data_IF_738693432259
#
_entry.id   IF_738693432259
#
_cell.length_a   1.000
_cell.length_b   1.000
_cell.length_c   1.000
_cell.angle_alpha   90.00
_cell.angle_beta   90.00
_cell.angle_gamma   90.00
#
_symmetry.space_group_name_H-M   'P 1'
#
loop_
_entity.id
_entity.type
_entity.pdbx_description
1 polymer ?
#
# COMPACT_ATOMS: atom_id res chain seq x y z
N UNK A 1 25.88 -11.32 -2.26
CA UNK A 1 25.69 -11.26 -3.54
C UNK A 1 24.20 -10.75 -3.53
N UNK A 2 23.54 -10.21 -4.35
CA UNK A 2 22.61 -9.90 -4.40
C UNK A 2 21.69 -10.73 -5.12
N UNK A 3 20.94 -11.83 -4.91
CA UNK A 3 20.09 -12.61 -5.37
C UNK A 3 19.52 -12.08 -6.88
N UNK A 4 19.64 -12.97 -7.45
CA UNK A 4 19.11 -12.81 -8.70
C UNK A 4 17.73 -12.56 -8.83
N UNK A 5 17.13 -11.81 -8.69
CA UNK A 5 15.31 -11.85 -8.43
C UNK A 5 15.25 -12.44 -9.51
N UNK A 6 14.11 -13.84 -9.23
CA UNK A 6 13.30 -14.64 -10.64
C UNK A 6 12.99 -14.01 -11.63
N UNK A 7 13.37 -13.56 -12.79
CA UNK A 7 12.62 -12.78 -13.70
C UNK A 7 11.54 -12.76 -13.86
N UNK A 8 10.35 -11.92 -13.23
CA UNK A 8 8.69 -12.03 -12.46
C UNK A 8 8.03 -12.28 -14.12
N UNK A 9 7.85 -12.85 -14.27
CA UNK A 9 6.94 -13.18 -15.50
C UNK A 9 5.43 -12.64 -15.22
N UNK A 10 4.97 -11.89 -16.31
CA UNK A 10 2.98 -11.49 -16.30
C UNK A 10 2.73 -12.15 -17.47
N UNK A 11 1.44 -11.96 -17.30
CA UNK A 11 0.35 -12.47 -18.31
C UNK A 11 0.24 -11.36 -19.03
N UNK A 12 0.41 -11.45 -20.96
CA UNK A 12 0.50 -11.02 -21.20
C UNK A 12 -0.70 -11.09 -22.45
N UNK A 13 -1.30 -10.73 -23.44
CA UNK A 13 -2.13 -10.64 -24.14
C UNK A 13 -1.20 -9.72 -25.27
N UNK A 14 -0.95 -11.32 -26.32
CA UNK A 14 -0.31 -10.54 -27.98
C UNK A 14 -1.57 -10.55 -29.00
N UNK A 15 -1.79 -9.67 -29.22
CA UNK A 15 -2.17 -9.29 -30.63
C UNK A 15 -1.58 -8.69 -31.79
N UNK A 16 -2.05 -8.64 -33.07
CA UNK A 16 -1.91 -8.10 -34.29
C UNK A 16 -2.10 -6.52 -34.24
N UNK A 17 -1.28 -6.00 -34.47
CA UNK A 17 -0.77 -4.24 -34.77
C UNK A 17 -2.54 -3.50 -34.71
N UNK A 18 -3.59 -4.22 -35.76
CA UNK A 18 -4.52 -3.85 -36.22
C UNK A 18 -5.38 -3.62 -35.01
N UNK A 19 -5.00 -5.13 -33.76
CA UNK A 19 -6.21 -5.02 -33.05
C UNK A 19 -5.96 -5.06 -31.60
N UNK A 20 -5.13 -4.44 -31.17
CA UNK A 20 -4.43 -3.51 -30.46
C UNK A 20 -5.31 -2.72 -29.64
N UNK A 21 -5.88 -1.30 -30.36
CA UNK A 21 -6.66 -0.85 -29.67
C UNK A 21 -7.87 -1.16 -28.79
N UNK A 22 -8.27 -2.12 -29.66
CA UNK A 22 -9.65 -2.90 -29.43
C UNK A 22 -9.20 -4.06 -27.91
N UNK A 23 -8.13 -4.45 -28.21
CA UNK A 23 -7.54 -5.20 -26.87
C UNK A 23 -7.53 -4.78 -25.87
N UNK A 24 -6.29 -3.49 -25.96
CA UNK A 24 -6.48 -2.27 -24.85
C UNK A 24 -7.86 -1.54 -24.19
N UNK A 25 -8.72 -1.66 -25.18
CA UNK A 25 -10.13 -0.91 -24.63
C UNK A 25 -10.66 -2.17 -23.51
N UNK A 26 -10.45 -3.47 -24.60
CA UNK A 26 -11.70 -4.38 -23.84
C UNK A 26 -10.95 -5.11 -22.33
N UNK A 27 -9.37 -5.12 -22.24
CA UNK A 27 -8.69 -5.35 -21.27
C UNK A 27 -8.43 -3.88 -20.46
N UNK A 28 -9.23 -2.80 -20.28
CA UNK A 28 -8.59 -1.33 -19.72
C UNK A 28 -8.99 -1.43 -17.97
N UNK A 29 -9.78 -2.39 -17.60
CA UNK A 29 -10.24 -2.55 -16.22
C UNK A 29 -8.56 -3.57 -15.62
N UNK A 30 -8.01 -4.33 -17.05
CA UNK A 30 -7.22 -5.02 -16.36
C UNK A 30 -5.76 -5.01 -16.86
N UNK A 31 -5.51 -3.96 -17.69
CA UNK A 31 -4.23 -3.51 -17.87
C UNK A 31 -3.50 -2.33 -17.11
N UNK A 32 -2.33 -2.43 -17.08
CA UNK A 32 -1.78 -1.86 -16.15
C UNK A 32 -1.26 -0.74 -16.48
N UNK A 33 -2.22 0.34 -15.54
CA UNK A 33 -2.22 1.65 -15.65
C UNK A 33 -1.47 2.70 -14.91
N UNK A 34 -0.34 3.01 -15.38
CA UNK A 34 0.67 3.56 -14.78
C UNK A 34 2.02 4.78 -15.73
N UNK A 35 1.66 5.95 -15.12
CA UNK A 35 2.59 6.93 -16.10
C UNK A 35 3.71 6.57 -16.38
N UNK A 36 3.96 7.31 -17.18
CA UNK A 36 5.56 6.59 -18.01
C UNK A 36 5.92 5.37 -17.89
N UNK A 37 5.15 4.35 -18.29
CA UNK A 37 5.09 3.08 -18.90
C UNK A 37 4.37 2.60 -20.16
N UNK A 38 5.14 2.17 -21.24
CA UNK A 38 4.21 1.97 -22.60
C UNK A 38 3.18 0.96 -21.87
N UNK A 39 1.83 1.71 -22.32
CA UNK A 39 0.53 0.80 -22.92
C UNK A 39 0.46 -0.73 -23.51
N UNK A 40 1.15 -0.68 -24.14
CA UNK A 40 1.81 -1.36 -25.76
C UNK A 40 3.25 -1.68 -25.53
N UNK A 41 3.86 -2.85 -25.49
CA UNK A 41 5.25 -3.30 -26.24
C UNK A 41 5.04 -3.48 -27.67
N UNK A 42 5.84 -3.23 -28.35
CA UNK A 42 5.88 -4.02 -29.78
C UNK A 42 6.69 -5.16 -29.64
N UNK A 43 6.06 -6.17 -30.83
CA UNK A 43 7.03 -7.36 -30.97
C UNK A 43 7.91 -7.36 -31.76
N UNK A 44 9.06 -8.36 -32.06
CA UNK A 44 9.88 -8.35 -33.18
C UNK A 44 8.98 -8.80 -34.85
N UNK A 45 8.29 -9.68 -34.20
CA UNK A 45 6.93 -9.96 -35.29
C UNK A 45 6.03 -8.84 -36.22
N UNK A 46 5.92 -7.58 -35.19
CA UNK A 46 5.19 -6.77 -35.92
C UNK A 46 4.12 -6.87 -34.45
N UNK A 47 4.30 -7.80 -34.14
CA UNK A 47 3.00 -8.38 -33.40
C UNK A 47 3.08 -7.26 -32.36
N UNK A 48 2.18 -6.75 -31.00
CA UNK A 48 1.98 -5.81 -30.14
C UNK A 48 1.44 -6.99 -28.85
N UNK A 49 2.23 -6.22 -27.36
CA UNK A 49 1.91 -7.00 -26.48
C UNK A 49 1.28 -6.27 -25.72
N UNK A 50 0.19 -6.36 -24.87
CA UNK A 50 -0.67 -5.60 -23.90
C UNK A 50 -0.40 -6.74 -22.21
N UNK A 51 0.38 -5.65 -21.85
CA UNK A 51 1.05 -6.48 -20.24
C UNK A 51 -0.11 -6.26 -19.45
N UNK A 52 -0.66 -7.23 -18.73
CA UNK A 52 -1.68 -7.27 -18.09
C UNK A 52 -1.21 -7.00 -16.60
N UNK A 53 -2.12 -6.62 -15.51
CA UNK A 53 -2.20 -6.11 -14.12
C UNK A 53 -0.65 -7.41 -13.96
N UNK A 54 -0.04 -7.61 -13.09
CA UNK A 54 0.83 -8.56 -11.91
C UNK A 54 -0.18 -9.62 -11.11
N UNK A 55 -1.12 -9.25 -11.38
CA UNK A 55 -2.56 -10.26 -10.11
C UNK A 55 -3.12 -11.19 -10.98
N UNK A 56 -2.79 -11.30 -12.62
CA UNK A 56 -3.66 -11.82 -13.48
C UNK A 56 -2.23 -12.94 -14.11
N UNK A 57 -2.21 -13.89 -13.62
CA UNK A 57 -1.08 -14.73 -13.54
C UNK A 57 -1.39 -15.97 -15.18
N UNK A 58 -2.71 -15.82 -14.90
CA UNK A 58 -3.11 -17.41 -15.99
C UNK A 58 -4.40 -16.86 -17.00
N UNK A 59 -5.25 -17.20 -17.71
CA UNK A 59 -6.29 -16.32 -18.46
C UNK A 59 -7.48 -16.70 -17.24
N UNK A 60 -7.41 -17.63 -16.73
CA UNK A 60 -8.55 -18.32 -15.79
C UNK A 60 -8.80 -17.02 -14.51
N UNK A 61 -7.72 -15.85 -14.66
CA UNK A 61 -7.61 -15.14 -13.71
C UNK A 61 -8.80 -14.07 -13.83
N UNK A 62 -9.29 -13.86 -15.36
CA UNK A 62 -9.91 -13.25 -16.21
C UNK A 62 -11.44 -13.29 -16.08
N UNK A 63 -12.36 -13.09 -16.94
CA UNK A 63 -14.02 -12.95 -16.91
C UNK A 63 -13.87 -14.28 -17.92
N UNK A 64 -14.40 -15.63 -18.16
CA UNK A 64 -14.56 -16.37 -19.21
C UNK A 64 -14.83 -15.59 -20.76
N UNK A 65 -15.71 -15.29 -20.35
CA UNK A 65 -16.77 -14.26 -21.59
C UNK A 65 -15.54 -13.21 -22.03
N UNK A 66 -14.96 -12.93 -21.88
CA UNK A 66 -13.69 -11.68 -22.13
C UNK A 66 -12.83 -12.41 -22.36
N UNK A 67 -12.12 -13.77 -21.83
CA UNK A 67 -11.06 -14.52 -22.72
C UNK A 67 -11.86 -14.89 -23.81
N UNK A 68 -12.53 -15.23 -24.17
CA UNK A 68 -12.93 -16.08 -25.29
C UNK A 68 -13.36 -15.30 -25.63
N UNK A 69 -13.53 -13.64 -26.08
CA UNK A 69 -14.01 -12.71 -26.99
C UNK A 69 -12.63 -12.32 -27.66
N UNK A 70 -11.72 -12.04 -26.51
CA UNK A 70 -10.26 -11.68 -26.81
C UNK A 70 -9.56 -12.67 -28.08
N UNK A 71 -9.69 -13.79 -27.51
CA UNK A 71 -9.40 -14.98 -28.11
C UNK A 71 -10.36 -15.39 -29.74
N UNK A 72 -11.09 -15.14 -29.64
CA UNK A 72 -11.69 -15.43 -30.89
C UNK A 72 -12.10 -14.57 -31.80
N UNK A 73 -12.45 -13.23 -31.60
CA UNK A 73 -12.60 -12.26 -32.12
C UNK A 73 -11.18 -11.18 -33.14
N UNK A 74 -10.46 -11.36 -31.60
CA UNK A 74 -8.95 -10.36 -31.89
C UNK A 74 -7.54 -11.28 -31.98
N UNK A 75 -8.09 -12.93 -32.29
CA UNK A 75 -6.88 -13.84 -32.73
C UNK A 75 -6.24 -13.67 -31.82
N UNK A 76 -6.19 -13.26 -30.01
CA UNK A 76 -5.70 -12.73 -29.18
C UNK A 76 -5.20 -14.11 -28.48
N UNK A 77 -3.70 -14.46 -28.38
CA UNK A 77 -3.64 -15.13 -27.43
C UNK A 77 -2.57 -14.69 -26.04
N UNK A 78 -3.20 -15.49 -25.32
CA UNK A 78 -2.22 -15.27 -24.06
C UNK A 78 -1.07 -15.75 -23.49
N UNK A 79 -0.10 -15.38 -23.28
CA UNK A 79 1.22 -15.88 -23.09
C UNK A 79 2.06 -15.38 -21.74
N UNK A 80 2.55 -16.10 -20.56
CA UNK A 80 3.48 -15.94 -19.98
C UNK A 80 4.78 -14.94 -20.60
N UNK A 81 5.02 -13.78 -20.15
CA UNK A 81 6.27 -13.14 -20.61
C UNK A 81 6.63 -12.83 -19.81
N UNK A 82 8.17 -13.08 -19.97
CA UNK A 82 9.29 -13.00 -19.14
C UNK A 82 9.84 -11.28 -19.60
N UNK A 83 9.38 -10.33 -18.48
CA UNK A 83 9.69 -8.95 -18.65
C UNK A 83 11.24 -9.06 -18.55
N UNK A 84 12.06 -8.09 -19.11
CA UNK A 84 13.26 -8.10 -18.87
C UNK A 84 13.42 -7.03 -18.06
N UNK A 85 14.00 -8.19 -16.79
CA UNK A 85 14.33 -7.14 -15.52
C UNK A 85 15.51 -6.93 -15.93
N UNK A 86 16.27 -5.75 -16.21
CA UNK A 86 16.81 -4.66 -15.95
C UNK A 86 16.30 -3.68 -16.14
N UNK A 87 15.04 -3.55 -16.62
CA UNK A 87 14.57 -2.11 -16.90
C UNK A 87 13.94 -1.59 -15.61
N UNK A 88 14.38 -0.11 -15.16
CA UNK A 88 13.75 0.54 -13.66
C UNK A 88 12.43 0.75 -14.00
N UNK A 89 11.56 0.67 -15.18
CA UNK A 89 10.18 1.37 -15.46
C UNK A 89 9.62 -0.08 -14.89
N UNK A 90 9.84 -1.56 -15.36
CA UNK A 90 8.80 -2.70 -14.98
C UNK A 90 9.21 -3.21 -13.64
N UNK A 91 10.73 -2.86 -12.78
CA UNK A 91 10.36 -2.98 -11.50
C UNK A 91 9.24 -2.22 -10.92
N UNK A 92 9.37 -0.92 -11.28
CA UNK A 92 8.16 -0.05 -10.30
C UNK A 92 6.48 -0.70 -10.58
N UNK A 93 5.99 -2.04 -11.82
CA UNK A 93 4.71 -2.06 -12.13
C UNK A 93 4.47 -3.29 -10.60
N UNK A 94 5.79 -4.05 -10.35
CA UNK A 94 5.48 -4.96 -8.70
C UNK A 94 5.52 -3.79 -7.84
N UNK A 95 5.47 -2.91 -7.47
CA UNK A 95 5.36 -1.37 -6.25
C UNK A 95 4.64 -0.65 -6.34
N UNK A 96 3.42 -0.97 -5.17
CA UNK A 96 2.18 0.17 -4.86
C UNK A 96 2.83 0.68 -4.00
N UNK A 97 3.09 2.00 -5.09
CA UNK A 97 3.05 2.91 -3.55
C UNK A 97 1.51 3.76 -2.93
N UNK A 98 1.83 3.98 -2.06
CA UNK A 98 1.03 4.29 -0.76
C UNK A 98 1.27 5.14 0.36
N UNK A 99 0.77 6.02 0.81
CA UNK A 99 0.55 7.45 1.63
C UNK A 99 -0.51 8.35 1.64
N UNK A 100 -0.28 8.64 3.01
CA UNK A 100 -1.46 9.67 3.54
C UNK A 100 -2.30 10.86 2.05
N UNK A 101 -1.25 11.31 1.35
CA UNK A 101 -1.19 12.35 0.42
C UNK A 101 -1.63 11.15 -1.12
N UNK A 102 -1.44 9.93 -1.18
CA UNK A 102 -1.52 9.48 -2.62
C UNK A 102 -2.87 10.11 -3.18
N UNK A 103 -2.63 10.09 -4.70
CA UNK A 103 -4.04 10.42 -5.05
C UNK A 103 -4.87 9.19 -5.52
N UNK A 104 -5.82 9.23 -6.41
CA UNK A 104 -6.56 8.37 -6.14
C UNK A 104 -6.11 7.92 -7.64
N UNK A 105 -6.51 6.59 -7.56
CA UNK A 105 -5.97 5.21 -8.71
C UNK A 105 -7.44 4.49 -8.74
N UNK A 106 -7.38 3.75 -10.06
CA UNK A 106 -7.94 3.09 -10.59
C UNK A 106 -7.87 1.35 -9.04
N UNK A 107 -9.00 1.17 -9.12
CA UNK A 107 -9.14 0.36 -7.68
C UNK A 107 -8.91 -0.88 -7.93
N UNK A 108 -7.78 -1.99 -6.93
CA UNK A 108 -7.06 -3.17 -7.50
C UNK A 108 -8.03 -4.51 -7.23
N UNK A 109 -9.51 -4.24 -6.79
CA UNK A 109 -10.97 -5.37 -7.04
C UNK A 109 -12.21 -4.24 -7.26
N UNK A 110 -13.16 -5.11 -7.69
CA UNK A 110 -14.40 -4.74 -8.03
C UNK A 110 -14.77 -4.15 -6.32
N UNK A 111 -15.50 -2.66 -6.30
CA UNK A 111 -16.29 -2.09 -5.21
C UNK A 111 -15.28 -1.81 -4.28
N UNK A 112 -13.84 -1.14 -4.52
CA UNK A 112 -12.99 -1.03 -3.69
C UNK A 112 -12.85 0.51 -4.04
N UNK A 113 -12.94 1.77 -3.00
CA UNK A 113 -12.64 2.95 -3.49
C UNK A 113 -11.31 3.38 -4.28
N UNK A 114 -11.45 4.18 -4.83
CA UNK A 114 -10.53 4.86 -5.72
C UNK A 114 -9.20 5.61 -4.71
N UNK A 115 -9.85 5.90 -3.16
CA UNK A 115 -8.97 6.51 -2.69
C UNK A 115 -7.95 5.18 -1.58
N UNK A 116 -8.02 4.17 -2.31
CA UNK A 116 -7.78 3.07 -1.56
C UNK A 116 -5.96 2.90 -1.25
N UNK A 117 -5.00 3.73 -1.96
CA UNK A 117 -3.62 3.61 -1.40
C UNK A 117 -3.68 4.55 -0.23
N UNK A 118 -4.56 6.12 0.19
CA UNK A 118 -4.29 7.12 0.85
C UNK A 118 -5.02 5.64 2.07
N UNK A 119 -5.93 4.90 1.68
CA UNK A 119 -6.36 3.95 3.00
C UNK A 119 -5.78 2.84 3.56
N UNK A 120 -4.87 2.36 2.65
CA UNK A 120 -3.49 2.17 3.41
C UNK A 120 -2.62 2.70 4.75
N UNK A 121 -2.66 4.23 4.42
CA UNK A 121 -1.94 4.81 5.38
C UNK A 121 -2.08 4.56 7.04
N UNK A 122 -1.69 4.56 7.63
CA UNK A 122 -1.83 4.96 9.28
C UNK A 122 -2.69 6.11 9.54
N UNK A 123 -2.86 7.16 8.41
CA UNK A 123 -3.31 8.05 8.63
C UNK A 123 -4.82 8.01 7.73
N UNK A 124 -5.05 6.94 7.77
CA UNK A 124 -6.54 6.66 7.16
C UNK A 124 -7.22 6.71 8.33
N UNK A 125 -8.51 7.26 9.00
CA UNK A 125 -9.33 7.55 9.57
C UNK A 125 -10.45 6.23 9.30
N UNK A 126 -10.87 5.31 10.64
CA UNK A 126 -11.81 4.72 10.38
C UNK A 126 -13.08 5.28 10.11
N UNK A 127 -13.23 6.29 10.88
CA UNK A 127 -14.53 7.39 10.77
C UNK A 127 -14.72 8.41 9.27
N UNK A 128 -14.06 8.61 8.97
CA UNK A 128 -14.14 9.92 7.67
C UNK A 128 -14.77 9.12 6.21
N UNK A 129 -15.17 7.61 6.51
CA UNK A 129 -15.51 7.66 4.98
C UNK A 129 -17.19 7.17 5.07
N UNK A 130 -17.68 8.18 4.51
CA UNK A 130 -19.54 8.58 5.13
C UNK A 130 -20.28 7.31 4.03
N UNK A 131 -19.34 6.41 3.32
CA UNK A 131 -19.82 5.39 2.68
C UNK A 131 -19.87 3.45 3.41
N UNK A 132 -19.18 3.92 4.35
CA UNK A 132 -19.71 2.45 5.36
C UNK A 132 -19.95 2.93 6.52
N UNK A 133 -21.06 2.25 6.49
CA UNK A 133 -21.84 2.68 7.91
C UNK A 133 -21.39 1.40 9.36
N UNK A 134 -20.00 1.16 9.22
CA UNK A 134 -18.98 0.44 10.15
C UNK A 134 -17.79 1.76 10.77
N UNK A 135 -17.77 2.72 10.39
CA UNK A 135 -16.90 3.88 10.82
C UNK A 135 -16.34 3.45 12.22
N UNK A 136 -15.78 2.66 13.15
CA UNK A 136 -15.70 2.56 14.34
C UNK A 136 -13.97 2.86 14.60
N UNK A 137 -14.06 3.16 15.61
CA UNK A 137 -12.51 3.59 16.24
C UNK A 137 -11.79 2.30 16.30
N UNK A 138 -10.38 2.10 16.01
CA UNK A 138 -9.59 1.44 16.43
C UNK A 138 -9.45 0.89 17.74
N UNK A 139 -9.77 -0.29 18.18
CA UNK A 139 -9.75 -0.86 19.71
C UNK A 139 -8.55 -1.73 20.12
N UNK A 140 -8.11 -1.22 20.80
CA UNK A 140 -6.16 -2.26 21.22
C UNK A 140 -6.84 -1.93 22.46
N UNK A 141 -5.93 -2.82 23.30
CA UNK A 141 -5.69 -2.69 24.76
C UNK A 141 -7.27 -2.16 25.59
N UNK A 142 -8.18 -2.35 25.07
CA UNK A 142 -9.18 -1.24 26.23
C UNK A 142 -9.36 -0.20 25.63
N UNK A 143 -8.19 0.20 24.89
CA UNK A 143 -8.38 1.66 24.17
C UNK A 143 -9.09 2.12 22.78
N UNK A 144 -9.58 3.41 22.95
CA UNK A 144 -10.52 3.83 21.19
C UNK A 144 -9.08 4.46 21.04
N UNK A 145 -8.89 4.25 19.54
CA UNK A 145 -7.95 5.11 18.83
C UNK A 145 -8.30 5.75 17.61
N UNK A 146 -8.69 7.15 17.15
CA UNK A 146 -8.74 7.25 15.69
C UNK A 146 -8.58 6.58 14.18
N UNK A 147 -7.01 6.60 14.65
CA UNK A 147 -5.96 5.74 13.84
C UNK A 147 -4.86 5.09 14.23
N UNK A 148 -4.52 4.34 13.13
CA UNK A 148 -2.97 3.65 13.75
C UNK A 148 -2.42 4.57 14.30
N UNK A 149 -2.08 5.90 13.55
CA UNK A 149 -0.79 7.02 13.90
C UNK A 149 -0.98 7.06 15.57
N UNK A 150 -2.55 7.62 15.93
CA UNK A 150 -2.87 7.62 17.65
C UNK A 150 -2.41 6.72 18.56
N UNK A 151 -2.74 5.46 18.01
CA UNK A 151 -2.16 4.41 18.76
C UNK A 151 -0.82 4.38 18.82
N UNK A 152 0.19 4.85 18.02
CA UNK A 152 1.59 4.55 17.66
C UNK A 152 2.25 5.70 18.16
N UNK A 153 1.48 7.47 18.32
CA UNK A 153 2.26 7.75 18.79
C UNK A 153 1.42 7.97 20.64
N UNK A 154 0.74 7.00 21.27
CA UNK A 154 0.14 6.75 22.30
C UNK A 154 1.32 5.79 22.88
N UNK A 155 1.85 4.80 22.45
CA UNK A 155 2.63 3.91 22.50
C UNK A 155 4.17 4.23 22.63
N UNK A 156 4.22 5.42 21.83
CA UNK A 156 5.77 6.08 22.43
C UNK A 156 5.90 7.17 23.01
N UNK A 157 4.54 7.45 23.70
CA UNK A 157 4.57 8.36 24.67
C UNK A 157 4.49 7.97 26.31
N UNK A 158 4.32 6.59 26.04
CA UNK A 158 4.65 5.32 26.92
C UNK A 158 5.99 5.20 27.41
N UNK A 159 7.10 5.55 26.07
CA UNK A 159 8.20 5.59 26.20
C UNK A 159 8.92 6.71 26.98
N UNK A 160 8.38 7.68 27.30
CA UNK A 160 8.82 8.94 27.65
C UNK A 160 9.22 9.46 29.22
N UNK A 161 9.40 10.21 29.60
CA UNK A 161 9.63 10.83 31.19
C UNK A 161 8.30 10.87 31.47
N UNK A 162 7.07 10.97 30.77
CA UNK A 162 5.48 11.59 30.98
C UNK A 162 4.50 10.69 30.45
N UNK A 163 5.11 9.21 30.57
CA UNK A 163 3.93 7.91 30.17
C UNK A 163 2.53 8.27 29.77
N UNK A 164 2.11 8.87 31.26
CA UNK A 164 0.63 10.07 31.43
C UNK A 164 0.40 10.09 29.87
N UNK A 165 1.41 10.44 29.29
CA UNK A 165 1.10 11.51 27.59
C UNK A 165 0.08 10.49 26.82
N UNK A 166 0.70 9.33 27.08
CA UNK A 166 0.00 8.31 26.06
C UNK A 166 -1.90 8.15 26.03
N UNK A 167 -2.54 8.98 27.44
CA UNK A 167 -3.84 8.94 27.11
C UNK A 167 -4.51 9.70 26.02
N UNK A 168 -3.50 10.97 26.32
CA UNK A 168 -4.43 12.14 25.17
C UNK A 168 -4.03 11.74 23.59
N UNK A 169 -3.88 10.45 23.23
CA UNK A 169 -4.02 10.09 21.79
C UNK A 169 -5.21 9.12 22.03
N UNK A 170 -5.79 9.11 22.70
CA UNK A 170 -7.41 7.86 23.56
C UNK A 170 -7.98 9.45 22.99
N UNK A 171 -9.60 8.29 22.18
CA UNK A 171 -10.68 8.89 21.92
C UNK A 171 -11.63 9.28 23.48
N UNK A 172 -11.33 8.36 24.79
CA UNK A 172 -11.83 8.27 26.07
C UNK A 172 -11.14 9.74 26.92
N UNK A 173 -10.42 10.43 26.33
CA UNK A 173 -9.33 11.55 27.53
C UNK A 173 -10.22 12.76 26.69
N UNK A 174 -10.63 13.41 27.96
CA UNK A 174 -11.39 14.52 27.94
C UNK A 174 -10.55 15.70 28.81
N UNK A 175 -9.36 15.45 28.78
CA UNK A 175 -8.54 16.47 29.40
C UNK A 175 -8.01 17.42 28.81
N UNK A 176 -7.40 18.57 28.92
CA UNK A 176 -7.16 19.99 28.29
C UNK A 176 -5.81 19.64 27.27
N UNK A 177 -5.48 18.14 27.18
CA UNK A 177 -4.01 17.94 26.32
C UNK A 177 -4.89 17.12 25.53
N UNK A 178 -6.13 16.25 25.39
CA UNK A 178 -6.51 15.57 24.67
C UNK A 178 -5.99 16.14 23.00
N UNK A 179 -5.42 14.97 22.44
CA UNK A 179 -5.62 15.21 20.61
C UNK A 179 -6.39 14.37 20.44
N UNK A 180 -6.94 15.69 19.11
CA UNK A 180 -8.05 15.51 18.60
C UNK A 180 -8.00 14.27 17.63
N UNK A 181 -9.29 14.01 16.79
CA UNK A 181 -9.62 12.69 15.63
C UNK A 181 -8.27 12.91 14.60
N UNK A 182 -7.87 14.15 14.44
CA UNK A 182 -7.29 14.37 13.14
C UNK A 182 -5.59 13.74 13.09
N UNK A 183 -5.64 12.07 12.41
CA UNK A 183 -4.36 11.64 12.98
C UNK A 183 -2.85 12.88 12.67
N UNK A 184 -3.38 14.03 11.90
CA UNK A 184 -2.02 14.95 12.09
C UNK A 184 -2.17 16.09 13.14
N UNK A 185 -2.63 16.10 14.03
CA UNK A 185 -2.53 16.49 15.43
C UNK A 185 -1.88 15.06 16.22
N UNK A 186 -2.51 13.65 15.73
CA UNK A 186 -1.08 13.01 16.27
C UNK A 186 0.06 13.08 16.46
N UNK A 187 0.31 13.10 15.24
CA UNK A 187 1.73 13.33 14.41
C UNK A 187 2.75 14.33 14.92
N UNK A 188 1.89 15.76 15.32
CA UNK A 188 2.08 16.63 15.68
C UNK A 188 2.11 16.77 17.08
N UNK A 189 1.71 16.35 17.81
CA UNK A 189 2.04 15.83 19.30
C UNK A 189 2.98 14.78 19.80
N UNK A 190 2.93 13.61 18.69
CA UNK A 190 3.91 13.06 18.88
C UNK A 190 5.32 13.49 18.54
N UNK A 191 5.81 14.31 17.97
CA UNK A 191 7.02 15.06 17.78
C UNK A 191 7.61 16.18 18.78
N UNK A 192 8.95 16.08 18.32
CA UNK A 192 10.27 16.74 19.34
C UNK A 192 9.19 18.30 19.73
N UNK A 193 8.77 18.91 19.40
CA UNK A 193 8.27 19.98 19.50
C UNK A 193 7.28 19.97 20.66
N UNK A 194 6.42 18.44 20.35
CA UNK A 194 5.04 18.40 21.38
C UNK A 194 6.03 18.15 22.60
N UNK A 195 6.55 17.09 22.81
CA UNK A 195 7.32 16.62 23.58
C UNK A 195 7.49 17.88 24.93
N UNK A 196 8.25 18.71 24.13
CA UNK A 196 9.30 19.76 24.60
C UNK A 196 7.85 20.86 25.23
N UNK A 197 7.19 20.81 24.41
CA UNK A 197 5.86 21.94 25.18
C UNK A 197 5.46 21.33 26.22
N UNK A 198 5.45 20.49 27.02
CA UNK A 198 5.04 19.46 28.08
C UNK A 198 6.05 19.23 28.76
N UNK A 199 7.51 19.14 28.81
CA UNK A 199 8.51 19.44 29.46
C UNK A 199 8.99 17.31 29.51
N UNK A 200 8.53 17.04 28.34
CA UNK A 200 8.50 15.56 28.54
C UNK A 200 9.75 15.22 27.22
N UNK A 201 10.98 14.32 27.69
CA UNK A 201 11.88 13.88 26.66
C UNK A 201 11.77 12.14 26.53
N UNK A 202 11.46 12.02 25.47
CA UNK A 202 11.67 10.00 24.95
C UNK A 202 12.50 9.88 24.92
N UNK A 203 12.43 8.65 25.88
CA UNK A 203 13.65 7.20 25.88
C UNK A 203 13.76 7.01 24.23
N UNK A 204 14.72 7.29 23.39
CA UNK A 204 14.90 6.58 22.42
C UNK A 204 15.16 5.46 22.15
N UNK A 205 16.63 4.84 22.78
CA UNK A 205 16.66 3.41 22.78
C UNK A 205 15.05 2.73 22.92
N UNK A 206 15.11 2.70 24.06
CA UNK A 206 13.61 1.74 24.39
C UNK A 206 12.55 2.03 23.38
N UNK A 207 12.61 3.58 22.99
CA UNK A 207 11.64 3.38 21.88
C UNK A 207 11.34 2.52 20.05
N UNK A 208 12.77 2.49 19.84
CA UNK A 208 13.72 2.24 18.91
C UNK A 208 13.57 0.17 19.79
N UNK A 209 13.30 -0.09 20.21
CA UNK A 209 13.46 -1.72 20.53
C UNK A 209 11.87 -2.09 20.51
N UNK A 210 10.82 -1.08 20.67
CA UNK A 210 9.57 -1.67 20.65
C UNK A 210 8.75 -0.95 19.80
N UNK A 211 8.97 -0.36 18.74
CA UNK A 211 8.52 0.64 17.68
C UNK A 211 7.63 -0.52 16.50
N UNK A 212 8.54 -1.18 15.98
CA UNK A 212 8.18 -2.01 15.06
C UNK A 212 7.19 -3.06 15.81
N UNK A 213 6.92 -4.03 17.16
CA UNK A 213 6.23 -4.63 17.58
C UNK A 213 4.78 -3.75 17.63
N UNK A 214 4.92 -2.41 17.84
CA UNK A 214 3.53 -1.27 17.95
C UNK A 214 3.28 -1.49 16.92
N UNK A 215 4.06 -1.18 15.68
CA UNK A 215 2.93 -1.05 14.36
C UNK A 215 2.78 -2.33 13.91
N UNK A 216 3.45 -3.75 14.39
CA UNK A 216 2.51 -4.84 13.86
C UNK A 216 1.09 -5.35 14.62
N UNK A 217 1.48 -4.84 15.73
CA UNK A 217 0.00 -5.15 16.74
C UNK A 217 -1.14 -4.24 16.35
N UNK A 218 -1.42 -2.81 15.73
CA UNK A 218 -1.50 -1.78 15.31
C UNK A 218 -2.21 -2.26 14.18
N UNK A 219 -1.51 -3.03 12.99
CA UNK A 219 -2.03 -3.49 11.72
C UNK A 219 -2.79 -4.46 11.83
N UNK A 220 -2.40 -5.43 12.82
CA UNK A 220 -3.15 -6.79 13.12
C UNK A 220 -4.57 -6.44 13.84
N UNK A 221 -4.33 -5.37 14.56
CA UNK A 221 -5.77 -4.86 15.10
C UNK A 221 -6.39 -4.30 13.82
N UNK A 222 -6.04 -3.58 13.28
CA UNK A 222 -7.06 -2.84 11.91
C UNK A 222 -7.29 -4.21 11.09
N UNK A 223 -6.68 -5.26 10.82
CA UNK A 223 -6.91 -5.98 9.95
C UNK A 223 -8.35 -6.78 10.30
N UNK A 224 -8.16 -7.14 11.44
CA UNK A 224 -9.34 -7.78 12.92
C UNK A 224 -10.80 -6.74 12.12
N UNK A 225 -10.19 -5.43 12.41
CA UNK A 225 -11.37 -4.63 13.03
C UNK A 225 -11.99 -3.80 11.45
N UNK A 226 -11.19 -3.64 10.49
CA UNK A 226 -11.44 -3.11 9.37
C UNK A 226 -11.39 -3.65 8.57
N UNK A 227 -12.73 -4.24 7.98
CA UNK A 227 -13.13 -5.44 6.79
C UNK A 227 -12.59 -4.58 5.20
N UNK A 228 -12.54 -2.98 5.09
CA UNK A 228 -12.19 -2.61 4.35
C UNK A 228 -10.65 -2.12 3.91
N UNK A 229 -9.92 -2.14 5.23
CA UNK A 229 -8.57 -2.36 4.77
C UNK A 229 -7.94 -3.63 4.99
N UNK A 230 -8.76 -5.05 5.23
CA UNK A 230 -8.65 -5.85 4.51
C UNK A 230 -8.91 -6.57 3.50
N UNK A 231 -10.26 -6.42 2.66
CA UNK A 231 -10.36 -6.36 1.39
C UNK A 231 -9.04 -5.62 0.33
N UNK A 232 -8.98 -4.06 0.93
CA UNK A 232 -7.68 -3.65 0.01
C UNK A 232 -6.78 -4.25 0.14
N UNK A 233 -5.52 -4.54 0.97
CA UNK A 233 -4.56 -5.19 1.36
C UNK A 233 -4.68 -6.45 0.81
N UNK A 234 -5.67 -7.38 1.04
CA UNK A 234 -5.79 -8.62 0.31
C UNK A 234 -5.45 -8.13 -0.94
N UNK A 235 -6.59 -7.41 -1.50
CA UNK A 235 -6.37 -6.70 -3.20
C UNK A 235 -4.54 -6.41 -3.30
N UNK A 236 -3.92 -6.32 -2.83
CA UNK A 236 -2.56 -6.33 -3.32
C UNK A 236 -1.61 -7.28 -3.52
N UNK A 237 -2.21 -8.59 -3.09
CA UNK A 237 -1.68 -9.81 -3.34
C UNK A 237 -0.60 -10.06 -4.61
N UNK A 238 0.14 -10.48 -4.63
CA UNK A 238 1.61 -10.15 -6.32
C UNK A 238 2.28 -8.96 -6.23
N UNK A 239 2.25 -7.99 -5.48
CA UNK A 239 2.53 -6.92 -5.49
C UNK A 239 3.50 -6.70 -3.90
N UNK A 240 4.28 -6.01 -4.47
CA UNK A 240 5.37 -5.35 -3.38
C UNK A 240 4.48 -3.79 -2.69
N UNK A 241 4.48 -3.75 -1.64
CA UNK A 241 3.74 -2.46 -0.91
C UNK A 241 4.77 -1.25 -0.72
N UNK A 242 5.16 -0.33 -0.91
CA UNK A 242 5.77 0.47 -0.22
C UNK A 242 5.22 1.97 0.09
N UNK A 243 5.65 2.01 1.08
CA UNK A 243 4.93 2.97 2.08
C UNK A 243 5.79 4.02 1.40
N UNK A 244 5.59 5.73 1.10
CA UNK A 244 6.27 6.52 0.48
C UNK A 244 6.97 7.33 1.42
N UNK A 245 8.31 7.20 1.56
CA UNK A 245 8.65 8.64 2.59
C UNK A 245 9.68 9.34 1.44
N UNK A 246 9.83 11.06 1.15
CA UNK A 246 10.25 11.55 1.06
C UNK A 246 12.26 11.54 1.54
N UNK A 247 12.24 11.18 2.77
CA UNK A 247 13.97 10.87 3.32
C UNK A 247 14.60 9.96 2.60
N UNK A 248 13.68 8.97 1.40
CA UNK A 248 14.83 8.41 0.67
C UNK A 248 15.52 7.04 2.00
N UNK A 249 16.47 6.58 1.32
CA UNK A 249 17.74 6.17 2.02
C UNK A 249 17.60 5.99 3.29
N UNK A 250 17.57 7.37 3.75
CA UNK A 250 16.99 6.87 5.86
C UNK A 250 15.78 6.76 6.51
N UNK A 251 15.03 6.48 5.60
CA UNK A 251 13.38 6.15 5.52
C UNK A 251 13.71 4.54 6.66
N UNK A 252 13.23 4.80 7.60
CA UNK A 252 12.61 3.33 8.89
C UNK A 252 11.59 2.86 8.48
N UNK A 253 10.29 3.73 7.69
CA UNK A 253 8.69 2.88 7.97
C UNK A 253 8.70 2.78 6.20
N UNK A 254 9.04 4.21 5.84
CA UNK A 254 8.69 3.97 4.04
C UNK A 254 10.20 4.04 3.45
N UNK A 255 10.00 4.57 1.93
CA UNK A 255 11.15 4.86 1.21
C UNK A 255 10.47 5.31 0.09
N UNK A 256 11.46 5.10 -1.08
CA UNK A 256 11.15 5.88 -2.09
C UNK A 256 11.96 4.56 -3.04
N UNK A 257 11.26 4.90 -4.45
CA UNK A 257 12.13 4.13 -5.45
C UNK A 257 13.15 5.26 -6.50
N UNK A 258 14.33 4.35 -6.46
CA UNK A 258 15.41 5.85 -7.37
C UNK A 258 14.93 5.90 -8.65
N UNK A 259 15.04 6.95 -9.60
CA UNK A 259 14.33 7.58 -10.64
C UNK A 259 14.66 6.96 -11.52
N UNK A 260 16.21 6.22 -11.59
CA UNK A 260 16.84 5.71 -12.66
C UNK A 260 17.30 4.33 -12.59
N UNK A 261 17.31 3.96 -11.06
CA UNK A 261 17.64 2.16 -11.31
C UNK A 261 16.32 1.70 -10.71
N UNK A 262 15.45 2.17 -10.09
CA UNK A 262 14.01 1.69 -9.51
C UNK A 262 14.36 0.99 -8.60
N UNK A 263 15.13 0.97 -7.84
CA UNK A 263 15.36 0.51 -7.06
C UNK A 263 15.12 0.79 -5.10
N UNK A 264 14.70 0.24 -4.55
CA UNK A 264 14.04 0.82 -3.30
C UNK A 264 14.91 1.50 -2.64
N UNK A 265 14.97 2.60 -2.30
CA UNK A 265 15.44 3.54 -1.14
C UNK A 265 14.86 3.58 0.11
N UNK A 266 15.63 3.20 1.64
CA UNK A 266 15.15 3.28 3.04
C UNK A 266 14.48 1.76 2.79
N UNK A 267 13.98 1.45 4.19
CA UNK A 267 14.18 -0.07 5.18
C UNK A 267 12.84 -0.39 4.54
N UNK A 268 11.28 0.71 4.19
CA UNK A 268 10.53 0.30 3.98
C UNK A 268 9.20 -0.58 4.72
N UNK A 269 9.68 -0.45 6.42
CA UNK A 269 8.87 -1.68 7.40
C UNK A 269 7.73 -1.44 6.82
N UNK A 270 6.87 -0.63 7.03
CA UNK A 270 5.35 -0.58 7.04
C UNK A 270 5.00 -1.51 6.07
N UNK A 271 5.46 -1.11 4.55
CA UNK A 271 5.14 -2.20 3.69
C UNK A 271 5.65 -3.55 4.02
N UNK A 272 6.49 -3.80 4.37
CA UNK A 272 7.06 -5.02 4.58
C UNK A 272 5.70 -5.78 6.13
N UNK A 273 5.23 -5.38 6.64
CA UNK A 273 4.66 -5.35 7.77
C UNK A 273 3.29 -6.09 7.12
N UNK A 274 2.57 -5.10 6.59
CA UNK A 274 1.57 -5.42 5.75
C UNK A 274 1.58 -6.31 5.11
N UNK A 275 2.59 -6.66 4.30
CA UNK A 275 2.93 -7.84 3.05
C UNK A 275 2.72 -8.78 3.78
N UNK A 276 3.26 -8.99 4.99
CA UNK A 276 3.65 -10.44 5.87
C UNK A 276 2.54 -11.01 6.85
N UNK A 277 1.67 -9.63 6.51
CA UNK A 277 0.40 -10.08 7.22
C UNK A 277 -0.82 -10.35 6.34
N UNK A 278 -0.89 -9.75 4.94
CA UNK A 278 -1.71 -10.27 3.87
C UNK A 278 -1.29 -11.64 3.89
N UNK A 279 -0.19 -12.14 3.62
CA UNK A 279 0.47 -13.56 3.04
C UNK A 279 0.21 -14.52 4.30
N UNK A 280 0.04 -13.99 5.57
CA UNK A 280 -0.03 -15.42 6.77
C UNK A 280 -1.55 -15.96 6.81
N UNK A 281 -1.38 -17.17 6.70
CA UNK A 281 -2.69 -18.07 6.03
C UNK A 281 -3.69 -17.56 7.33
N UNK A 282 -4.61 -17.54 7.15
CA UNK A 282 -6.25 -17.50 7.58
C UNK A 282 -5.97 -18.56 9.61
#
# INVERSE_FOLDING_TARGET
MPDPSPARRLLALRLDARHVHEGARALDPYLLHQPGLPRVVALDDGGKLLPLHPRIHQPADLPPDLVADLTARLHGHFAPHDLPLPDPAWRRLHVVQFASRSKDAPALAPGLPRSWRRYLSNFASLSNLSTLSSAQPLRIDGHAYATVEHYFQARKAACSTRPEMAAWFTLEHAGPHRVGPDPREAKQAGARKGYRTHGAELDVARWVEVRELVMRTAIEARWAQDELFRRILVSTRGLRLLHFERAGARSFWGGSLDATTGELQGTNRLGAIMTERRDRPA
#
